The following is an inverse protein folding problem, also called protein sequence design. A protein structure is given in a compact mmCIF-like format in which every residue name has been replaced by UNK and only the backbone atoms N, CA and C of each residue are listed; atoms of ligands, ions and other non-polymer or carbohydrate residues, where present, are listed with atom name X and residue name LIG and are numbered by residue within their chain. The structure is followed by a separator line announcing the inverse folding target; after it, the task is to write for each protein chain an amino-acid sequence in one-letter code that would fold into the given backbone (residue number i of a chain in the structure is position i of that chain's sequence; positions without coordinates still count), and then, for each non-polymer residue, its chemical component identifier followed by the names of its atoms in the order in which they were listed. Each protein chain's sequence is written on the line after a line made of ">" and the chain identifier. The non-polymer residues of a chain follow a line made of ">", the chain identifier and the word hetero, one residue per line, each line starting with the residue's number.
data_IF_270048835066
#
_entry.id   IF_270048835066
#
_cell.length_a   1.000
_cell.length_b   1.000
_cell.length_c   1.000
_cell.angle_alpha   90.00
_cell.angle_beta   90.00
_cell.angle_gamma   90.00
#
_symmetry.space_group_name_H-M   'P 1'
#
loop_
_entity.id
_entity.type
_entity.pdbx_description
1 polymer ?
#
# COMPACT_ATOMS: atom_id res chain seq x y z
N UNK A 1 20.75 1.43 -5.66
CA UNK A 1 20.66 2.14 -4.41
C UNK A 1 19.28 1.72 -4.16
N UNK A 2 19.04 0.93 -3.73
CA UNK A 2 17.74 0.12 -3.38
C UNK A 2 18.18 0.23 -1.95
N UNK A 3 17.73 1.58 -1.27
CA UNK A 3 18.12 2.49 0.26
C UNK A 3 16.75 2.31 0.87
N UNK A 4 16.44 1.66 2.06
CA UNK A 4 16.14 1.82 3.03
C UNK A 4 14.34 1.57 3.06
N UNK A 5 14.27 0.26 3.06
CA UNK A 5 12.95 -0.30 4.00
C UNK A 5 13.66 -0.89 4.74
N UNK A 6 14.20 -0.27 6.11
CA UNK A 6 14.67 -0.93 7.26
C UNK A 6 13.45 -0.80 8.44
N UNK A 7 12.76 -2.38 8.17
CA UNK A 7 12.23 -3.02 9.18
C UNK A 7 13.09 -3.45 10.18
N UNK A 8 12.69 -2.86 10.87
CA UNK A 8 13.11 -3.48 12.69
C UNK A 8 13.55 -4.45 12.99
N UNK A 9 15.64 -4.26 13.46
CA UNK A 9 15.82 -5.19 14.28
C UNK A 9 15.67 -6.89 14.52
N UNK A 10 16.46 -7.81 14.07
CA UNK A 10 16.80 -8.80 14.41
C UNK A 10 17.42 -9.57 13.26
N UNK A 11 17.99 -9.80 13.33
CA UNK A 11 19.38 -10.68 13.34
C UNK A 11 19.36 -11.92 12.55
N UNK A 12 18.84 -12.77 11.76
CA UNK A 12 18.77 -13.67 10.99
C UNK A 12 17.78 -13.67 9.72
N UNK A 13 17.42 -12.29 9.04
CA UNK A 13 16.75 -11.81 7.73
C UNK A 13 17.42 -11.35 6.81
N UNK A 14 18.48 -12.61 6.33
CA UNK A 14 18.94 -12.62 4.91
C UNK A 14 18.44 -13.17 3.57
N UNK A 15 17.43 -14.41 4.61
CA UNK A 15 16.61 -15.47 3.61
C UNK A 15 15.26 -14.70 3.56
N UNK A 16 14.60 -14.23 4.52
CA UNK A 16 13.18 -13.77 4.26
C UNK A 16 12.95 -12.55 3.51
N UNK A 17 14.03 -11.42 3.26
CA UNK A 17 14.01 -10.35 2.46
C UNK A 17 13.54 -10.75 0.73
N UNK A 18 13.86 -12.16 0.05
CA UNK A 18 13.74 -12.59 -1.04
C UNK A 18 12.72 -12.90 -1.02
N UNK A 19 11.72 -13.49 -0.12
CA UNK A 19 10.71 -14.17 -0.12
C UNK A 19 9.50 -13.05 0.55
N UNK A 20 9.83 -11.85 1.04
CA UNK A 20 9.10 -10.58 1.12
C UNK A 20 8.83 -9.72 0.29
N UNK A 21 9.83 -9.85 -0.68
CA UNK A 21 9.81 -8.86 -1.86
C UNK A 21 9.04 -9.70 -2.94
N UNK A 22 9.52 -11.16 -3.32
CA UNK A 22 8.16 -11.95 -3.65
C UNK A 22 6.82 -11.59 -3.34
N UNK A 23 6.70 -11.63 -2.36
CA UNK A 23 5.27 -11.74 -1.68
C UNK A 23 4.95 -10.54 -2.16
N UNK A 24 5.61 -8.86 -2.13
CA UNK A 24 5.15 -8.13 -2.08
C UNK A 24 4.94 -7.03 -3.96
N UNK A 25 6.01 -8.39 -4.70
CA UNK A 25 5.56 -8.43 -6.04
C UNK A 25 4.18 -8.89 -5.96
N UNK A 26 3.72 -10.00 -5.89
CA UNK A 26 2.64 -10.73 -6.10
C UNK A 26 1.33 -9.97 -5.43
N UNK A 27 1.57 -9.09 -4.29
CA UNK A 27 0.64 -8.10 -4.18
C UNK A 27 0.36 -6.87 -4.92
N UNK A 28 1.29 -6.24 -5.25
CA UNK A 28 1.59 -5.36 -5.98
C UNK A 28 1.32 -5.40 -7.75
N UNK A 29 1.04 -6.74 -8.30
CA UNK A 29 0.84 -6.97 -9.19
C UNK A 29 -0.27 -6.78 -9.65
N UNK A 30 -0.66 -6.23 -11.52
CA UNK A 30 -1.97 -5.75 -11.55
C UNK A 30 -3.41 -6.37 -10.94
N UNK A 31 -3.01 -7.42 -11.34
CA UNK A 31 -4.32 -8.75 -10.95
C UNK A 31 -4.80 -8.62 -9.31
N UNK A 32 -3.67 -8.25 -8.34
CA UNK A 32 -4.62 -7.86 -7.14
C UNK A 32 -4.48 -6.70 -6.37
N UNK A 33 -3.24 -5.93 -7.11
CA UNK A 33 -3.96 -4.52 -6.40
C UNK A 33 -4.40 -3.64 -7.42
N UNK A 34 -5.10 -3.56 -8.81
CA UNK A 34 -6.13 -2.94 -9.34
C UNK A 34 -7.38 -3.04 -8.92
N UNK A 35 -7.67 -4.11 -9.11
CA UNK A 35 -9.29 -4.48 -8.39
C UNK A 35 -9.29 -3.62 -7.03
N UNK A 36 -8.44 -3.70 -6.03
CA UNK A 36 -8.27 -3.47 -5.09
C UNK A 36 -8.20 -1.86 -4.72
N UNK A 37 -7.23 -1.27 -5.76
CA UNK A 37 -6.91 0.20 -5.35
C UNK A 37 -8.62 0.95 -5.98
N UNK A 38 -8.63 -0.33 -7.00
CA UNK A 38 -9.86 0.63 -7.80
C UNK A 38 -11.35 0.65 -7.21
N UNK A 39 -11.59 -0.49 -6.38
CA UNK A 39 -12.58 -0.25 -5.21
C UNK A 39 -12.34 1.08 -4.40
N UNK A 40 -11.29 1.17 -4.07
CA UNK A 40 -10.86 2.14 -3.02
C UNK A 40 -11.16 3.82 -3.36
N UNK A 41 -10.34 3.81 -4.55
CA UNK A 41 -10.58 5.19 -5.36
C UNK A 41 -11.90 5.53 -5.80
N UNK A 42 -12.79 4.36 -5.84
CA UNK A 42 -14.15 5.02 -6.24
C UNK A 42 -14.70 5.64 -5.24
N UNK A 43 -15.02 4.41 -3.81
CA UNK A 43 -15.26 5.13 -2.75
C UNK A 43 -14.74 6.17 -1.88
N UNK A 44 -13.41 6.76 -2.11
CA UNK A 44 -12.78 7.46 -1.44
C UNK A 44 -13.06 9.31 -1.64
N UNK A 45 -13.94 9.39 -2.91
CA UNK A 45 -14.40 10.79 -3.43
C UNK A 45 -15.86 11.02 -1.79
N UNK A 46 -16.79 9.45 -2.67
CA UNK A 46 -17.81 9.65 -1.30
C UNK A 46 -17.25 9.90 0.13
N UNK A 47 -16.61 9.13 0.81
CA UNK A 47 -15.91 9.12 2.07
C UNK A 47 -15.44 10.81 1.90
N UNK A 48 -14.70 11.05 1.32
CA UNK A 48 -14.33 13.02 1.68
C UNK A 48 -15.46 13.90 1.55
N UNK A 49 -16.54 13.52 0.64
CA UNK A 49 -17.79 14.27 1.05
C UNK A 49 -18.38 13.83 2.03
N UNK A 50 -18.66 12.91 2.55
CA UNK A 50 -19.34 12.51 3.94
C UNK A 50 -18.22 13.33 5.31
N UNK A 51 -17.22 12.91 4.87
CA UNK A 51 -16.32 13.93 6.27
C UNK A 51 -15.40 15.48 5.91
N UNK A 52 -16.29 15.84 4.56
CA UNK A 52 -15.74 17.47 4.65
C UNK A 52 -16.61 18.38 5.84
N UNK A 53 -15.63 18.89 6.44
CA UNK A 53 -15.77 19.62 7.79
C UNK A 53 -16.22 18.66 8.85
N UNK A 54 -15.76 17.51 9.12
CA UNK A 54 -15.68 16.54 9.88
C UNK A 54 -14.12 16.15 10.62
N UNK A 55 -13.25 16.33 9.55
CA UNK A 55 -11.99 16.25 9.57
C UNK A 55 -11.39 17.81 10.00
N UNK A 56 -10.29 17.44 10.41
CA UNK A 56 -9.45 18.82 9.96
C UNK A 56 -9.36 19.02 8.67
N UNK A 57 -9.11 20.36 8.49
CA UNK A 57 -8.61 20.60 6.46
C UNK A 57 -7.01 19.79 5.94
N UNK A 58 -6.58 20.25 6.72
CA UNK A 58 -5.14 19.39 7.18
C UNK A 58 -4.98 17.91 6.56
N UNK A 59 -5.86 16.94 7.16
CA UNK A 59 -6.02 15.73 7.19
C UNK A 59 -7.75 15.44 5.97
N UNK A 60 -8.14 16.27 5.61
CA UNK A 60 -9.01 16.36 4.04
C UNK A 60 -7.51 16.79 3.06
N UNK A 61 -7.03 17.55 3.54
CA UNK A 61 -5.58 17.56 1.91
C UNK A 61 -4.47 16.19 1.88
N UNK A 62 -4.75 16.27 2.88
CA UNK A 62 -3.82 14.15 3.13
C UNK A 62 -4.41 13.21 2.27
N UNK A 63 -5.76 13.37 2.61
CA UNK A 63 -6.39 12.21 1.99
C UNK A 63 -6.84 12.23 0.81
N UNK A 64 -7.36 13.72 -0.34
CA UNK A 64 -7.12 13.97 -1.03
C UNK A 64 -5.74 14.01 -1.90
N UNK A 65 -4.90 13.84 -1.47
CA UNK A 65 -3.31 13.47 -2.06
C UNK A 65 -3.24 12.00 -1.89
N UNK A 66 -3.65 11.34 -1.28
CA UNK A 66 -3.40 9.66 -1.17
C UNK A 66 -4.73 9.53 -2.28
N UNK A 67 -5.78 9.65 -2.33
CA UNK A 67 -6.77 9.28 -3.30
C UNK A 67 -6.05 9.69 -4.87
N UNK A 68 -5.31 10.70 -5.21
CA UNK A 68 -4.87 11.02 -6.59
C UNK A 68 -3.67 10.14 -6.70
N UNK A 69 -2.96 9.59 -5.26
CA UNK A 69 -1.80 8.69 -5.73
C UNK A 69 -2.44 7.73 -6.00
N UNK A 70 -3.20 6.72 -5.60
CA UNK A 70 -3.96 5.50 -5.73
C UNK A 70 -4.79 5.29 -7.01
N UNK A 71 -5.31 6.27 -7.62
CA UNK A 71 -5.74 7.33 -9.12
C UNK A 71 -4.65 6.91 -10.05
N UNK A 72 -3.37 7.31 -9.83
CA UNK A 72 -1.87 7.55 -10.55
C UNK A 72 -1.84 5.94 -10.59
N UNK A 73 -1.65 5.45 -9.25
CA UNK A 73 -1.21 3.86 -9.71
C UNK A 73 -1.93 3.17 -10.34
N UNK A 74 -3.49 3.29 -10.37
CA UNK A 74 -4.98 2.44 -11.20
C UNK A 74 -4.50 2.75 -12.74
N UNK A 75 -4.07 4.15 -12.97
CA UNK A 75 -3.72 4.54 -14.39
C UNK A 75 -2.59 3.52 -14.88
N UNK A 76 -1.37 3.55 -13.94
CA UNK A 76 -0.33 3.20 -14.81
C UNK A 76 -0.44 1.50 -14.80
N UNK A 77 -1.63 0.83 -13.69
CA UNK A 77 -1.62 -0.19 -14.00
C UNK A 77 -2.60 -0.89 -15.12
N UNK A 78 -3.63 -0.41 -15.19
CA UNK A 78 -4.48 -0.47 -16.36
C UNK A 78 -4.11 -0.55 -17.61
N UNK A 79 -3.20 -0.04 -18.44
CA UNK A 79 -2.33 -0.46 -19.47
C UNK A 79 -1.71 -1.35 -19.22
N UNK A 80 -0.61 -2.08 -18.30
CA UNK A 80 -0.50 -3.20 -18.47
C UNK A 80 -0.76 -4.20 -18.75
N UNK A 81 -0.24 -5.31 -19.50
CA UNK A 81 -0.54 -6.45 -20.17
C UNK A 81 0.70 -7.66 -20.44
N UNK A 82 0.33 -8.59 -19.96
CA UNK A 82 1.21 -9.91 -20.16
C UNK A 82 1.95 -10.16 -21.15
N UNK A 83 2.06 -9.46 -22.24
CA UNK A 83 2.67 -9.82 -23.71
C UNK A 83 3.72 -8.47 -23.23
N UNK A 84 3.46 -7.75 -22.37
CA UNK A 84 4.41 -6.29 -22.01
C UNK A 84 5.99 -7.30 -21.68
N UNK A 85 7.12 -6.61 -22.49
CA UNK A 85 8.76 -7.06 -22.16
C UNK A 85 8.44 -6.83 -20.77
N UNK A 86 9.42 -8.17 -19.97
CA UNK A 86 10.18 -7.62 -18.70
C UNK A 86 10.58 -6.50 -17.95
N UNK A 87 11.02 -5.58 -19.17
CA UNK A 87 12.07 -4.35 -18.67
C UNK A 87 11.06 -3.54 -18.58
N UNK A 88 9.80 -2.89 -19.38
CA UNK A 88 8.58 -2.72 -19.00
C UNK A 88 7.86 -2.62 -18.08
N UNK A 89 7.33 -4.22 -17.38
CA UNK A 89 6.83 -4.50 -16.00
C UNK A 89 7.90 -3.90 -15.45
N UNK A 90 9.31 -4.23 -15.19
CA UNK A 90 9.71 -3.99 -14.54
C UNK A 90 9.88 -2.47 -14.08
N UNK A 91 9.81 -1.91 -14.97
CA UNK A 91 9.72 0.04 -15.18
C UNK A 91 8.34 0.28 -13.96
N UNK A 92 7.41 0.04 -14.74
CA UNK A 92 5.90 -0.14 -13.94
C UNK A 92 6.16 0.01 -12.69
N UNK A 93 6.36 -1.46 -12.45
CA UNK A 93 6.36 -1.74 -10.54
C UNK A 93 7.00 -0.62 -9.87
N UNK A 94 8.22 -0.02 -10.60
CA UNK A 94 9.11 0.77 -10.23
C UNK A 94 8.36 1.93 -9.87
N UNK A 95 7.89 2.25 -10.93
CA UNK A 95 6.53 3.51 -10.55
C UNK A 95 5.51 3.11 -9.48
N UNK A 96 4.85 2.43 -9.68
CA UNK A 96 3.87 1.81 -8.45
C UNK A 96 4.55 1.73 -7.04
N UNK A 97 5.67 1.54 -7.07
CA UNK A 97 6.32 1.11 -5.60
C UNK A 97 6.72 2.52 -5.13
N UNK A 98 6.73 3.66 -5.98
CA UNK A 98 7.23 4.82 -5.64
C UNK A 98 6.11 5.43 -5.49
N UNK A 99 4.96 5.24 -5.83
CA UNK A 99 3.48 5.79 -5.68
C UNK A 99 2.82 5.36 -4.72
N UNK A 100 3.43 4.23 -3.93
CA UNK A 100 3.05 3.70 -2.98
C UNK A 100 3.69 4.02 -1.29
N UNK A 101 5.10 4.37 -1.68
CA UNK A 101 5.82 5.02 -1.08
C UNK A 101 5.43 6.15 -0.10
N UNK A 102 5.24 6.85 -1.81
CA UNK A 102 4.53 8.39 -1.13
C UNK A 102 3.24 8.33 -0.40
N UNK A 103 2.42 7.39 -0.71
CA UNK A 103 1.20 7.20 0.07
C UNK A 103 1.61 6.94 1.63
N UNK A 104 2.54 5.87 1.57
CA UNK A 104 3.04 5.75 3.19
C UNK A 104 3.63 7.09 3.94
N UNK A 105 3.83 7.85 3.11
CA UNK A 105 4.68 9.45 3.74
C UNK A 105 3.70 10.15 4.07
N UNK A 106 2.24 9.87 2.77
CA UNK A 106 0.81 10.79 3.15
C UNK A 106 0.46 10.24 4.41
N UNK A 107 0.83 8.72 5.10
CA UNK A 107 0.01 8.77 6.59
C UNK A 107 -0.84 7.08 6.23
N UNK A 108 -1.66 6.34 6.81
CA UNK A 108 -2.60 5.76 6.93
C UNK A 108 -3.33 6.19 5.58
N UNK A 109 -4.03 5.57 5.63
CA UNK A 109 -5.75 5.59 4.23
C UNK A 109 -6.76 5.69 5.60
N UNK A 110 -7.66 6.30 5.63
CA UNK A 110 -8.99 6.23 6.27
C UNK A 110 -9.60 4.85 6.54
N UNK A 111 -9.35 4.47 7.91
CA UNK A 111 -9.75 2.90 8.58
C UNK A 111 -11.44 2.44 7.99
N UNK A 112 -12.16 3.21 7.82
CA UNK A 112 -13.45 3.27 6.67
C UNK A 112 -13.48 2.87 5.56
N UNK A 113 -12.24 3.23 5.11
CA UNK A 113 -12.16 2.35 3.64
C UNK A 113 -11.10 1.53 3.73
N UNK A 114 -10.48 1.02 4.18
CA UNK A 114 -9.14 -0.13 4.71
C UNK A 114 -9.71 -1.14 5.23
N UNK A 115 -10.60 -0.99 6.47
CA UNK A 115 -10.98 -1.82 6.99
C UNK A 115 -12.31 -3.21 6.65
N UNK A 116 -12.58 -2.79 5.06
CA UNK A 116 -13.22 -3.34 3.91
C UNK A 116 -12.26 -4.65 3.42
N UNK A 117 -11.22 -4.00 3.32
CA UNK A 117 -10.01 -4.69 2.60
C UNK A 117 -9.64 -5.75 2.90
N UNK A 118 -9.74 -6.13 4.10
CA UNK A 118 -9.03 -7.14 5.60
C UNK A 118 -7.47 -6.91 5.67
N UNK A 119 -7.06 -7.14 6.63
CA UNK A 119 -5.61 -6.74 7.39
C UNK A 119 -4.75 -5.65 6.08
N UNK A 120 -4.53 -4.29 6.17
CA UNK A 120 -3.34 -4.14 5.78
C UNK A 120 -2.22 -4.55 5.32
N UNK A 121 -1.59 -5.06 4.00
CA UNK A 121 -0.93 -5.59 3.71
C UNK A 121 0.73 -5.33 4.20
N UNK A 122 1.13 -6.13 4.97
CA UNK A 122 2.77 -5.85 6.03
C UNK A 122 3.51 -5.08 5.43
N UNK A 123 3.47 -3.77 6.06
CA UNK A 123 4.35 -2.53 5.23
C UNK A 123 3.48 -1.57 5.45
N UNK A 124 2.04 -1.53 5.61
CA UNK A 124 1.12 -0.79 5.41
C UNK A 124 0.44 -0.68 6.96
N UNK A 125 0.68 -1.60 7.87
CA UNK A 125 0.70 -1.18 9.34
C UNK A 125 2.05 -0.65 9.94
N UNK A 126 1.57 -0.05 10.88
CA UNK A 126 1.93 0.46 11.83
C UNK A 126 3.09 -0.49 11.95
N UNK A 127 4.37 -0.98 13.35
CA UNK A 127 4.85 -2.12 13.80
C UNK A 127 3.63 -2.24 14.75
N UNK A 128 3.45 -2.96 14.85
CA UNK A 128 2.27 -3.62 15.79
C UNK A 128 3.12 -3.61 16.98
N UNK A 129 2.70 -2.62 17.85
CA UNK A 129 2.61 -3.14 19.05
C UNK A 129 2.80 -3.75 19.20
N UNK A 130 3.69 -4.85 20.16
CA UNK A 130 3.93 -6.18 20.07
C UNK A 130 2.68 -6.47 21.68
N UNK A 131 1.69 -6.53 21.04
CA UNK A 131 0.69 -7.62 22.22
C UNK A 131 1.09 -8.59 22.66
N UNK A 132 2.20 -7.99 23.92
CA UNK A 132 2.98 -9.01 24.44
C UNK A 132 2.21 -10.20 25.09
N UNK A 133 1.18 -11.04 24.22
CA UNK A 133 0.32 -12.31 24.55
C UNK A 133 1.28 -13.39 24.12
N UNK A 134 2.14 -13.64 25.09
CA UNK A 134 2.72 -15.15 24.53
C UNK A 134 1.57 -16.20 24.33
N UNK A 135 2.33 -16.76 22.98
CA UNK A 135 1.39 -18.10 23.07
C UNK A 135 2.06 -19.17 24.34
N UNK A 136 2.22 -19.09 25.40
CA UNK A 136 2.08 -20.43 26.04
C UNK A 136 1.30 -21.49 24.92
N UNK A 137 1.92 -22.02 24.33
CA UNK A 137 1.78 -23.26 24.48
C UNK A 137 2.27 -24.55 25.45
N UNK A 138 0.99 -25.00 26.09
CA UNK A 138 1.41 -26.17 26.98
C UNK A 138 1.30 -27.13 26.02
#
# INVERSE_FOLDING_TARGET
>A
MFANFNMGEGGQNNMFVPFMQGMMQSLLSKEVLYPSLKDLVERYPTWLAENKGKIEQAEYERFEKQQKLMEEVCAELEPEQESDPEDVKRKRFEVVLNLMQQMQDLGQPPKDLVGDIGAPPPGFAPPAAQDGGQCAIM
#
